data_IF_686887282644
#
_entry.id   IF_686887282644
#
_cell.length_a   1.000
_cell.length_b   1.000
_cell.length_c   1.000
_cell.angle_alpha   90.00
_cell.angle_beta   90.00
_cell.angle_gamma   90.00
#
_symmetry.space_group_name_H-M   'P 1'
#
loop_
_entity.id
_entity.type
_entity.pdbx_description
1 polymer ?
#
# COMPACT_ATOMS: atom_id res chain seq x y z
N UNK A 1 -4.85 -12.67 -30.93
CA UNK A 1 -4.86 -13.32 -30.43
C UNK A 1 -4.89 -12.79 -28.54
N UNK A 2 -5.52 -11.89 -28.52
CA UNK A 2 -5.86 -11.23 -26.83
C UNK A 2 -6.41 -12.19 -26.28
N UNK A 3 -7.54 -12.67 -26.75
CA UNK A 3 -8.55 -13.20 -25.75
C UNK A 3 -7.82 -15.11 -25.11
N UNK A 4 -6.93 -15.26 -25.79
CA UNK A 4 -6.80 -16.72 -25.36
C UNK A 4 -5.64 -16.62 -24.22
N UNK A 5 -5.03 -15.48 -23.89
CA UNK A 5 -3.54 -14.99 -23.11
C UNK A 5 -4.55 -15.29 -22.14
N UNK A 6 -5.30 -13.75 -21.88
CA UNK A 6 -6.05 -13.50 -20.67
C UNK A 6 -7.21 -14.97 -20.27
N UNK A 7 -7.50 -15.44 -21.41
CA UNK A 7 -8.44 -16.88 -20.77
C UNK A 7 -7.20 -17.74 -19.96
N UNK A 8 -6.46 -17.90 -20.46
CA UNK A 8 -5.42 -19.02 -19.68
C UNK A 8 -4.46 -18.38 -18.69
N UNK A 9 -4.57 -17.04 -18.27
CA UNK A 9 -4.54 -16.79 -17.37
C UNK A 9 -5.42 -16.53 -16.00
N UNK A 10 -6.02 -16.21 -16.05
CA UNK A 10 -7.28 -16.29 -15.35
C UNK A 10 -7.68 -18.10 -15.17
N UNK A 11 -7.18 -18.64 -16.34
CA UNK A 11 -7.78 -20.55 -15.93
C UNK A 11 -6.05 -21.41 -15.07
N UNK A 12 -5.22 -20.35 -15.33
CA UNK A 12 -3.80 -21.08 -14.69
C UNK A 12 -3.31 -19.99 -13.14
N UNK A 13 -3.94 -19.16 -12.96
CA UNK A 13 -4.39 -18.92 -11.67
C UNK A 13 -4.89 -20.47 -10.92
N UNK A 14 -4.07 -20.75 -9.70
CA UNK A 14 -4.46 -21.65 -9.41
C UNK A 14 -5.86 -21.19 -8.77
N UNK A 15 -7.01 -22.29 -8.90
CA UNK A 15 -8.31 -22.06 -8.30
C UNK A 15 -8.20 -22.53 -7.33
N UNK A 16 -7.76 -21.28 -6.00
CA UNK A 16 -7.57 -21.53 -5.07
C UNK A 16 -9.40 -21.19 -4.37
N UNK A 17 -9.85 -21.41 -3.03
CA UNK A 17 -11.00 -21.51 -3.27
C UNK A 17 -11.24 -19.92 -3.47
N UNK A 18 -13.12 -19.16 -3.90
CA UNK A 18 -13.15 -18.57 -3.92
C UNK A 18 -13.06 -17.38 -2.97
N UNK A 19 -12.52 -16.20 -2.84
CA UNK A 19 -12.61 -15.53 -1.98
C UNK A 19 -11.13 -14.90 -1.09
N UNK A 20 -9.60 -15.10 -1.82
CA UNK A 20 -8.78 -15.06 -0.48
C UNK A 20 -7.44 -14.62 -0.99
N UNK A 21 -7.09 -15.19 -2.44
CA UNK A 21 -5.56 -15.08 -2.67
C UNK A 21 -5.46 -13.97 -3.36
N UNK A 22 -4.15 -13.62 -2.53
CA UNK A 22 -3.36 -12.32 -2.79
C UNK A 22 -1.66 -12.13 -3.30
N UNK A 23 -1.14 -11.35 -4.03
CA UNK A 23 -0.39 -11.35 -4.66
C UNK A 23 0.61 -10.06 -3.21
N UNK A 24 1.07 -10.10 -2.30
CA UNK A 24 2.09 -9.05 -1.91
C UNK A 24 3.26 -8.63 -3.00
N UNK A 25 3.23 -7.38 -2.33
CA UNK A 25 3.42 -6.75 -3.71
C UNK A 25 5.08 -6.19 -3.12
N UNK A 26 4.62 -4.83 -1.62
CA UNK A 26 5.61 -4.45 -1.29
C UNK A 26 5.23 -4.38 0.40
N UNK A 27 6.80 -4.24 1.21
CA UNK A 27 6.96 -3.90 2.55
C UNK A 27 7.23 -2.92 2.92
N UNK A 28 7.26 -1.71 3.44
CA UNK A 28 8.23 -0.70 4.24
C UNK A 28 7.76 -0.50 5.45
N UNK A 29 8.56 -0.57 6.45
CA UNK A 29 8.72 0.21 7.34
C UNK A 29 8.90 1.35 8.07
N UNK A 30 7.89 2.46 8.88
CA UNK A 30 7.84 3.71 9.36
C UNK A 30 8.07 4.19 10.50
N UNK A 31 8.48 5.06 11.32
CA UNK A 31 8.40 5.67 12.34
C UNK A 31 7.34 6.62 12.33
N UNK A 32 6.10 6.01 12.69
CA UNK A 32 4.97 7.30 13.19
C UNK A 32 4.98 8.48 14.56
N UNK A 33 4.93 9.15 14.09
CA UNK A 33 4.56 10.42 15.34
C UNK A 33 3.48 10.79 15.60
N UNK A 34 2.53 10.39 16.64
CA UNK A 34 1.49 10.99 17.06
C UNK A 34 1.70 11.84 18.22
N UNK A 35 0.88 13.31 17.89
CA UNK A 35 1.45 14.37 18.87
C UNK A 35 -0.19 15.03 19.43
N UNK A 36 -0.28 15.12 20.29
CA UNK A 36 -1.47 16.03 21.23
C UNK A 36 -0.55 16.88 21.70
N UNK A 37 -1.47 18.50 21.88
CA UNK A 37 -1.02 19.37 22.44
C UNK A 37 -2.95 20.01 23.23
N UNK A 38 -2.70 20.35 24.01
CA UNK A 38 -3.55 21.05 25.03
C UNK A 38 -3.13 22.33 25.63
N UNK A 39 -3.75 23.36 25.61
CA UNK A 39 -3.52 24.84 26.30
C UNK A 39 -4.85 24.91 26.75
N UNK A 40 -4.73 24.68 27.98
CA UNK A 40 -6.12 25.10 29.08
C UNK A 40 -5.40 26.63 30.04
N UNK A 41 -6.74 27.46 30.21
CA UNK A 41 -6.61 28.32 31.33
C UNK A 41 -7.62 28.21 32.27
N UNK A 42 -7.28 28.45 33.79
CA UNK A 42 -8.65 28.56 34.27
C UNK A 42 -9.30 29.61 34.88
N UNK A 43 -9.59 29.94 35.77
CA UNK A 43 -10.50 31.48 35.96
C UNK A 43 -10.84 32.36 35.12
N UNK A 44 -12.00 32.23 34.18
CA UNK A 44 -12.27 33.12 32.90
C UNK A 44 -11.12 33.48 32.05
N UNK A 45 -9.93 32.98 32.05
CA UNK A 45 -8.61 33.05 31.03
C UNK A 45 -7.45 33.62 31.87
N UNK A 46 -7.75 34.11 33.35
CA UNK A 46 -6.60 34.70 33.88
C UNK A 46 -5.77 34.05 34.46
N UNK A 47 -5.73 32.70 34.32
CA UNK A 47 -4.38 31.62 34.92
C UNK A 47 -4.29 31.08 34.30
N UNK A 48 -2.82 30.76 33.28
CA UNK A 48 -2.19 29.99 32.38
C UNK A 48 -2.37 28.68 33.23
N UNK A 49 -3.03 27.56 32.69
CA UNK A 49 -2.65 26.33 33.66
C UNK A 49 -1.47 25.73 32.83
N UNK A 50 -0.77 25.46 32.18
CA UNK A 50 0.74 25.54 31.39
C UNK A 50 -0.12 24.43 29.96
N UNK A 51 1.01 23.97 29.67
CA UNK A 51 0.78 23.51 27.85
C UNK A 51 0.78 21.71 28.31
N UNK A 52 0.22 21.19 28.14
CA UNK A 52 0.61 19.38 28.20
C UNK A 52 0.60 19.01 26.66
N UNK A 53 1.54 18.21 26.74
CA UNK A 53 2.01 17.37 25.54
C UNK A 53 2.03 15.87 25.47
N UNK A 54 1.07 15.09 24.71
CA UNK A 54 1.40 13.59 24.64
C UNK A 54 1.95 13.53 23.26
N UNK A 55 3.21 12.72 23.45
CA UNK A 55 3.48 12.12 21.77
C UNK A 55 3.52 10.47 21.77
N UNK A 56 3.37 9.71 21.16
CA UNK A 56 4.03 8.51 20.51
C UNK A 56 4.38 8.14 19.41
N UNK A 57 5.35 7.57 19.29
CA UNK A 57 6.55 7.33 18.78
C UNK A 57 6.30 5.84 18.43
N UNK A 58 5.57 5.18 17.06
CA UNK A 58 5.39 3.63 16.81
C UNK A 58 5.95 3.47 15.45
N UNK A 59 7.50 2.42 15.56
CA UNK A 59 7.40 1.78 13.84
C UNK A 59 6.16 1.20 13.72
N UNK A 60 5.81 1.09 12.17
CA UNK A 60 4.68 0.71 11.73
C UNK A 60 5.04 -0.33 10.37
N UNK A 61 4.87 -1.11 9.92
CA UNK A 61 5.04 -1.90 8.55
C UNK A 61 3.90 -1.93 7.77
N UNK A 62 4.13 -1.18 6.82
CA UNK A 62 3.03 -1.19 5.63
C UNK A 62 3.33 -2.07 4.83
N UNK A 63 2.15 -2.75 4.25
CA UNK A 63 2.11 -4.10 3.25
C UNK A 63 1.18 -3.52 2.50
N UNK A 64 1.21 -3.72 1.03
CA UNK A 64 0.47 -4.03 -0.23
C UNK A 64 0.43 -4.50 -1.31
N UNK A 65 -0.47 -5.77 -1.64
CA UNK A 65 -0.65 -6.67 -1.83
C UNK A 65 -2.10 -6.36 -3.67
N UNK A 66 -2.18 -6.85 -3.99
CA UNK A 66 -3.02 -6.86 -5.36
C UNK A 66 -4.07 -8.11 -5.43
N UNK A 67 -5.33 -8.24 -5.56
CA UNK A 67 -6.52 -9.67 -5.46
C UNK A 67 -5.90 -10.63 -6.77
N UNK A 68 -5.97 -11.59 -6.59
CA UNK A 68 -5.83 -12.38 -7.80
C UNK A 68 -7.70 -12.41 -8.52
N UNK A 69 -8.47 -12.44 -7.37
CA UNK A 69 -9.70 -12.54 -7.41
C UNK A 69 -10.22 -11.46 -8.37
N UNK A 70 -9.85 -10.27 -8.84
CA UNK A 70 -10.23 -8.95 -9.32
C UNK A 70 -9.63 -9.68 -10.81
N UNK A 71 -10.47 -8.29 -11.11
CA UNK A 71 -9.97 -8.54 -13.00
C UNK A 71 -8.73 -8.01 -13.13
N UNK A 72 -7.78 -9.09 -14.03
CA UNK A 72 -6.56 -9.10 -14.90
C UNK A 72 -6.79 -8.86 -16.29
N UNK A 73 -6.50 -8.25 -16.88
CA UNK A 73 -6.75 -7.74 -18.28
C UNK A 73 -5.15 -7.99 -18.63
N UNK A 74 -4.96 -9.05 -19.79
CA UNK A 74 -3.85 -9.01 -20.74
C UNK A 74 -4.00 -8.97 -22.09
N UNK A 75 -3.17 -7.82 -22.94
CA UNK A 75 -3.41 -7.50 -24.17
C UNK A 75 -2.09 -8.02 -24.99
N UNK A 76 -2.00 -7.92 -26.42
CA UNK A 76 -0.89 -7.75 -26.67
C UNK A 76 -0.68 -6.69 -27.70
N UNK A 77 0.58 -5.98 -27.77
CA UNK A 77 0.38 -5.29 -29.21
C UNK A 77 1.53 -5.16 -29.87
N UNK A 78 1.62 -5.97 -30.80
CA UNK A 78 3.22 -5.99 -31.59
C UNK A 78 4.16 -6.88 -30.66
N UNK A 79 5.09 -6.77 -30.16
CA UNK A 79 6.20 -7.58 -29.56
C UNK A 79 5.89 -7.26 -27.58
N UNK A 80 4.85 -6.38 -27.22
CA UNK A 80 4.48 -5.95 -25.96
C UNK A 80 3.53 -6.74 -25.43
N UNK A 81 3.83 -7.25 -24.21
CA UNK A 81 2.60 -8.11 -23.72
C UNK A 81 1.75 -6.33 -22.76
N UNK A 82 1.12 -5.69 -22.86
CA UNK A 82 0.09 -4.77 -21.69
C UNK A 82 -0.61 -5.62 -20.69
N UNK A 83 -0.12 -5.49 -19.61
CA UNK A 83 -0.83 -6.29 -18.03
C UNK A 83 -1.37 -4.91 -17.30
N UNK A 84 -3.03 -5.14 -17.21
CA UNK A 84 -3.80 -4.57 -16.70
C UNK A 84 -4.20 -4.54 -15.44
N UNK A 85 -3.13 -4.58 -14.19
CA UNK A 85 -3.27 -5.37 -13.23
C UNK A 85 -4.63 -4.52 -12.02
N UNK A 86 -5.13 -5.42 -11.63
CA UNK A 86 -5.66 -4.95 -10.31
C UNK A 86 -5.60 -3.54 -9.81
N UNK A 87 -5.84 -2.49 -8.82
CA UNK A 87 -6.07 -1.63 -8.20
C UNK A 87 -5.02 -2.24 -6.59
N UNK A 88 -3.89 -1.22 -6.81
CA UNK A 88 -2.96 -1.55 -5.43
C UNK A 88 -3.67 -1.60 -3.93
N UNK A 89 -3.85 -2.19 -3.25
CA UNK A 89 -4.47 -2.25 -1.80
C UNK A 89 -3.29 -2.58 -0.48
N UNK A 90 -3.81 -1.30 0.62
CA UNK A 90 -2.96 -1.99 1.83
C UNK A 90 -3.46 -2.83 2.08
N UNK A 91 -2.98 -3.75 2.31
CA UNK A 91 -3.05 -4.65 4.14
C UNK A 91 -3.26 -3.83 5.57
N UNK A 92 -4.74 -4.46 6.09
CA UNK A 92 -5.34 -3.40 6.66
C UNK A 92 -5.55 -4.32 8.02
N UNK A 93 -5.27 -4.06 9.27
CA UNK A 93 -4.48 -2.89 9.69
C UNK A 93 -3.19 -3.00 9.31
N UNK A 94 -2.55 -2.37 9.58
CA UNK A 94 -0.79 -2.10 9.22
C UNK A 94 -0.37 -2.74 10.94
N UNK A 95 0.69 -3.32 10.57
CA UNK A 95 1.26 -3.34 12.01
C UNK A 95 2.10 -2.53 12.45
N UNK A 96 1.51 -2.70 13.76
CA UNK A 96 2.26 -1.96 15.22
C UNK A 96 2.88 -2.32 15.57
N UNK A 97 4.25 -1.99 15.85
CA UNK A 97 5.30 -3.07 16.85
C UNK A 97 5.35 -2.25 17.75
N UNK A 98 4.10 -2.60 18.97
CA UNK A 98 3.98 -2.35 19.97
C UNK A 98 5.16 -2.07 21.11
N UNK A 99 6.32 -3.15 20.78
CA UNK A 99 7.61 -3.88 21.81
C UNK A 99 8.04 -2.33 21.64
N UNK A 100 8.35 -1.78 20.03
CA UNK A 100 9.30 -0.66 20.00
C UNK A 100 8.71 0.94 20.04
N UNK A 101 7.32 0.70 20.55
CA UNK A 101 6.41 1.98 21.24
C UNK A 101 7.12 2.97 21.75
N UNK A 102 7.31 4.26 21.97
CA UNK A 102 7.95 5.13 22.60
C UNK A 102 6.63 6.01 23.03
N UNK A 103 6.43 6.40 24.29
CA UNK A 103 5.21 7.67 24.97
C UNK A 103 6.65 8.84 25.77
N UNK A 104 6.02 9.32 25.06
CA UNK A 104 6.46 10.87 25.80
C UNK A 104 5.06 11.66 26.33
N UNK A 105 5.38 12.93 27.24
CA UNK A 105 4.65 13.01 28.12
C UNK A 105 5.42 14.58 28.91
N UNK A 106 5.54 15.59 28.16
CA UNK A 106 5.24 17.08 29.12
C UNK A 106 4.51 17.76 29.41
N UNK A 107 4.79 17.85 31.34
CA UNK A 107 3.88 17.88 32.42
C UNK A 107 3.30 19.63 32.47
N UNK A 108 2.43 19.86 32.33
CA UNK A 108 1.42 20.80 33.14
C UNK A 108 1.23 20.44 34.57
N UNK A 109 0.92 22.01 35.17
CA UNK A 109 0.80 21.88 36.47
C UNK A 109 -0.82 20.64 36.73
N UNK A 110 -1.40 20.36 35.86
CA UNK A 110 -2.68 19.88 35.81
C UNK A 110 -2.28 17.72 35.36
N UNK A 111 -2.22 17.28 36.92
CA UNK A 111 -1.95 15.66 36.43
C UNK A 111 -3.30 14.60 35.77
N UNK A 112 -4.44 15.40 36.04
CA UNK A 112 -5.58 14.48 35.78
C UNK A 112 -5.66 14.45 33.74
N UNK A 113 -4.78 15.39 33.16
CA UNK A 113 -5.34 15.85 31.56
C UNK A 113 -4.42 14.96 31.03
N UNK A 114 -3.42 14.88 31.52
CA UNK A 114 -2.08 14.21 30.26
C UNK A 114 -2.20 12.70 30.28
N UNK A 115 -2.90 11.63 30.97
CA UNK A 115 -3.22 10.43 31.24
C UNK A 115 -4.55 10.52 30.29
N UNK A 116 -5.45 11.07 30.06
CA UNK A 116 -6.66 11.21 29.00
C UNK A 116 -6.11 11.62 27.89
N UNK A 117 -5.00 12.23 27.85
CA UNK A 117 -4.77 12.72 26.68
C UNK A 117 -3.52 11.35 25.69
N UNK A 118 -3.08 10.18 26.78
CA UNK A 118 -2.72 9.53 26.15
C UNK A 118 -3.62 8.63 25.84
N UNK A 119 -4.20 8.01 26.59
CA UNK A 119 -5.24 7.47 26.07
C UNK A 119 -6.34 7.52 24.98
N UNK A 120 -6.41 9.11 25.01
CA UNK A 120 -6.94 9.04 23.66
C UNK A 120 -6.27 9.08 22.27
N UNK A 121 -5.04 9.78 22.62
CA UNK A 121 -4.09 9.34 21.57
C UNK A 121 -3.54 8.05 21.08
N UNK A 122 -3.62 7.15 22.31
CA UNK A 122 -3.91 5.42 22.22
C UNK A 122 -4.59 5.05 20.69
N UNK A 123 -5.98 5.43 21.49
CA UNK A 123 -7.20 5.35 20.65
C UNK A 123 -7.41 5.46 19.24
N UNK A 124 -6.28 6.58 19.10
CA UNK A 124 -6.58 7.15 17.58
C UNK A 124 -5.10 6.75 16.48
N UNK A 125 -4.27 5.93 17.14
CA UNK A 125 -3.09 5.19 16.30
C UNK A 125 -3.54 4.10 15.33
N UNK A 126 -4.45 3.62 15.40
CA UNK A 126 -5.21 2.47 14.74
C UNK A 126 -5.71 3.29 13.40
N UNK A 127 -6.96 3.81 13.81
CA UNK A 127 -7.61 4.80 12.69
C UNK A 127 -6.90 5.20 11.67
N UNK A 128 -5.98 6.06 12.05
CA UNK A 128 -5.36 7.22 11.72
C UNK A 128 -4.19 6.24 10.72
N UNK A 129 -3.55 5.26 11.43
CA UNK A 129 -2.29 4.27 10.37
C UNK A 129 -3.77 3.67 9.20
N UNK A 130 -4.51 3.27 9.50
CA UNK A 130 -5.40 2.90 8.62
C UNK A 130 -5.97 4.12 7.56
N UNK A 131 -6.05 5.04 7.60
CA UNK A 131 -6.38 6.38 6.86
C UNK A 131 -5.30 6.59 6.05
N UNK A 132 -4.16 6.86 6.75
CA UNK A 132 -2.53 6.86 6.12
C UNK A 132 -2.01 5.90 4.79
N UNK A 133 -2.19 4.67 5.14
CA UNK A 133 -1.90 3.24 4.97
C UNK A 133 -3.12 3.52 3.52
N UNK A 134 -4.52 4.12 3.16
CA UNK A 134 -4.60 4.20 1.73
C UNK A 134 -4.46 5.77 0.89
N UNK A 135 -4.38 6.40 1.95
CA UNK A 135 -3.62 7.46 1.42
C UNK A 135 -2.96 7.40 -0.10
N UNK A 136 -3.43 7.95 -1.08
CA UNK A 136 -3.08 8.12 -2.39
C UNK A 136 -1.14 8.33 -2.94
N UNK A 137 -0.72 9.62 -2.04
CA UNK A 137 0.92 9.58 -1.71
C UNK A 137 1.42 8.73 -1.09
N UNK A 138 0.56 7.97 0.02
CA UNK A 138 1.33 6.61 0.62
C UNK A 138 1.79 6.12 -0.20
N UNK A 139 0.11 5.18 -1.15
CA UNK A 139 0.34 4.05 -2.11
C UNK A 139 1.02 4.74 -3.35
N UNK A 140 1.60 6.13 -3.73
CA UNK A 140 2.51 6.38 -4.85
C UNK A 140 3.59 5.89 -4.45
N UNK A 141 4.13 5.92 -3.14
CA UNK A 141 5.94 5.44 -2.73
C UNK A 141 6.45 4.26 -3.38
N UNK A 142 5.43 3.42 -2.79
CA UNK A 142 5.45 1.99 -3.24
C UNK A 142 5.41 1.73 -4.61
N UNK A 143 4.30 2.18 -5.43
CA UNK A 143 3.53 1.94 -7.10
C UNK A 143 4.53 1.36 -7.97
N UNK A 144 5.79 2.33 -7.88
CA UNK A 144 6.66 1.71 -9.22
C UNK A 144 7.36 0.56 -9.17
N UNK A 145 8.11 0.16 -6.99
CA UNK A 145 8.53 -0.97 -6.90
C UNK A 145 7.08 -2.72 -6.69
N UNK A 146 5.78 -2.02 -7.07
CA UNK A 146 5.15 -2.90 -6.95
C UNK A 146 4.66 -3.31 -8.59
N UNK A 147 4.73 -2.04 -9.52
CA UNK A 147 4.59 -2.32 -11.25
C UNK A 147 5.60 -2.93 -11.23
N UNK A 148 7.19 -3.03 -11.30
CA UNK A 148 8.47 -3.91 -11.10
C UNK A 148 8.33 -5.07 -10.83
N UNK A 149 7.43 -6.08 -9.69
CA UNK A 149 7.72 -7.19 -9.35
C UNK A 149 5.99 -7.78 -9.66
N UNK A 150 4.90 -6.97 -9.85
CA UNK A 150 4.09 -7.39 -11.10
C UNK A 150 4.53 -7.94 -12.22
N UNK A 151 5.41 -7.03 -13.08
CA UNK A 151 6.05 -7.76 -14.31
C UNK A 151 6.69 -8.61 -14.17
N UNK A 152 7.64 -8.94 -13.44
CA UNK A 152 8.52 -10.48 -12.64
C UNK A 152 7.72 -11.39 -12.56
N UNK A 153 6.60 -11.22 -11.97
CA UNK A 153 5.54 -12.09 -11.39
C UNK A 153 4.78 -12.88 -12.67
N UNK A 154 4.95 -11.90 -13.98
CA UNK A 154 4.17 -12.21 -15.09
C UNK A 154 5.11 -12.81 -16.00
N UNK A 155 5.88 -12.17 -15.87
CA UNK A 155 7.43 -12.83 -16.88
C UNK A 155 7.64 -14.04 -16.41
N UNK A 156 7.39 -14.84 -15.02
CA UNK A 156 7.77 -16.21 -14.77
C UNK A 156 6.41 -16.65 -14.72
N UNK A 157 5.39 -16.48 -14.69
CA UNK A 157 3.97 -17.23 -15.15
C UNK A 157 3.71 -17.42 -17.03
N UNK A 158 4.58 -16.32 -17.72
CA UNK A 158 3.78 -16.46 -19.18
C UNK A 158 5.63 -17.63 -19.71
N UNK A 159 6.18 -17.37 -18.84
CA UNK A 159 7.50 -18.39 -19.45
C UNK A 159 6.91 -19.55 -18.95
N UNK A 160 6.57 -20.13 -18.00
CA UNK A 160 5.89 -21.61 -17.33
C UNK A 160 4.86 -21.82 -18.59
N UNK A 161 3.53 -21.60 -18.68
CA UNK A 161 2.75 -21.42 -19.45
C UNK A 161 3.31 -21.94 -20.85
N UNK A 162 4.56 -21.62 -21.52
CA UNK A 162 5.00 -21.76 -22.88
C UNK A 162 4.06 -20.66 -23.99
N UNK A 163 3.85 -19.44 -22.94
CA UNK A 163 3.23 -18.47 -23.84
C UNK A 163 4.33 -17.59 -24.49
N UNK A 164 5.75 -17.28 -23.78
CA UNK A 164 6.65 -16.40 -24.28
C UNK A 164 7.55 -17.12 -24.90
N UNK A 165 7.11 -17.26 -25.92
CA UNK A 165 8.16 -17.70 -27.28
C UNK A 165 9.32 -16.71 -28.10
N UNK A 166 9.98 -17.12 -28.68
CA UNK A 166 10.72 -16.24 -29.12
C UNK A 166 9.96 -15.18 -30.48
N UNK A 167 9.72 -15.46 -30.78
CA UNK A 167 8.75 -15.05 -31.86
C UNK A 167 7.01 -14.09 -31.20
N UNK A 168 6.98 -14.13 -30.09
CA UNK A 168 5.76 -13.92 -29.13
C UNK A 168 5.77 -12.04 -28.97
N UNK A 169 6.80 -12.02 -27.97
CA UNK A 169 6.99 -10.57 -27.06
C UNK A 169 8.38 -10.34 -26.49
N UNK A 170 8.95 -9.05 -26.45
CA UNK A 170 10.64 -8.73 -26.26
C UNK A 170 10.41 -8.17 -24.87
N UNK A 171 8.71 -7.30 -24.72
CA UNK A 171 8.70 -7.05 -23.03
C UNK A 171 7.33 -6.41 -22.51
N UNK A 172 7.31 -6.24 -20.88
CA UNK A 172 5.83 -6.05 -20.40
C UNK A 172 5.67 -4.82 -20.15
N UNK A 173 4.53 -4.13 -20.13
CA UNK A 173 4.03 -3.35 -19.49
C UNK A 173 3.14 -3.12 -18.53
N UNK A 174 2.88 -3.16 -17.42
CA UNK A 174 2.35 -3.25 -16.33
C UNK A 174 2.20 -1.57 -16.26
N UNK A 175 0.04 -1.70 -15.80
CA UNK A 175 0.02 -0.57 -15.38
C UNK A 175 -1.29 -1.25 -14.28
N UNK A 176 -1.96 -0.08 -13.37
CA UNK A 176 -2.76 -0.27 -12.41
C UNK A 176 -4.01 -0.22 -12.85
N UNK A 177 -5.17 -0.52 -12.56
CA UNK A 177 -6.45 -0.32 -13.14
C UNK A 177 -6.96 1.50 -12.54
N UNK A 178 -6.39 1.74 -11.55
CA UNK A 178 -6.73 2.92 -11.04
C UNK A 178 -5.83 4.33 -11.78
N UNK A 179 -4.32 3.72 -12.16
CA UNK A 179 -3.26 5.35 -13.06
C UNK A 179 -4.65 6.09 -14.12
N UNK A 180 -5.72 5.46 -14.95
CA UNK A 180 -6.41 6.22 -15.56
C UNK A 180 -5.85 5.56 -17.02
N UNK A 181 -6.29 5.65 -18.13
CA UNK A 181 -6.31 5.24 -19.51
C UNK A 181 -5.46 6.12 -20.41
N UNK A 182 -4.41 6.29 -20.65
CA UNK A 182 -4.49 6.66 -22.36
C UNK A 182 -3.13 5.09 -23.17
N UNK A 183 -4.39 5.13 -23.55
CA UNK A 183 -3.54 3.75 -24.58
C UNK A 183 -2.77 4.55 -25.84
N UNK A 184 -3.15 5.92 -25.97
CA UNK A 184 -2.48 6.09 -27.48
C UNK A 184 -0.76 6.18 -27.07
N UNK A 185 -0.12 6.01 -25.99
CA UNK A 185 1.00 5.84 -25.90
C UNK A 185 2.04 4.81 -25.54
N UNK A 186 2.31 4.10 -25.97
CA UNK A 186 2.24 2.47 -25.37
C UNK A 186 3.94 2.70 -24.29
N UNK A 187 3.90 2.93 -23.02
CA UNK A 187 4.81 3.27 -22.10
C UNK A 187 5.73 2.72 -22.31
N UNK A 188 7.09 3.05 -21.41
CA UNK A 188 7.97 2.48 -21.80
C UNK A 188 7.92 1.15 -20.99
N UNK A 189 8.52 -0.57 -21.83
CA UNK A 189 8.32 -1.41 -21.27
C UNK A 189 9.30 -1.39 -19.25
N UNK A 190 8.17 -2.20 -18.73
CA UNK A 190 8.91 -1.83 -17.22
C UNK A 190 9.88 -3.02 -17.09
N UNK A 191 9.97 -4.53 -18.06
CA UNK A 191 10.70 -5.30 -18.56
C UNK A 191 11.22 -5.72 -19.91
N UNK A 192 11.96 -5.40 -19.74
CA UNK A 192 12.60 -5.95 -21.13
C UNK A 192 12.92 -7.34 -21.25
N UNK A 193 13.01 -8.17 -22.24
CA UNK A 193 14.03 -8.91 -22.40
C UNK A 193 15.56 -8.78 -22.95
N UNK A 194 16.71 -9.41 -21.97
CA UNK A 194 17.96 -9.80 -22.40
C UNK A 194 18.57 -11.02 -23.68
#
# INVERSE_FOLDING_TARGET
>A
HTGRITTTFTAALPRLQPGGATLELAAYEAVETFRRTDERAAFFDLLPLGTNVAEIRVPVTYRYHVRFDDPWHLEVRGQVCLVRAPRLRPTLPPAIHTDRMEKEGERGWLRFDLDQQMDELEKSITPTLITRAGDPRTVGLVRETCRKRVAEFMRDWLLREDQWRSDGFSGITVTFEDEGKDPAILPSPTLRRE
#
